data_IF_526964751204
#
_entry.id   IF_526964751204
#
_cell.length_a   1.000
_cell.length_b   1.000
_cell.length_c   1.000
_cell.angle_alpha   90.00
_cell.angle_beta   90.00
_cell.angle_gamma   90.00
#
_symmetry.space_group_name_H-M   'P 1'
#
loop_
_entity.id
_entity.type
_entity.pdbx_description
1 polymer ?
#
# COMPACT_ATOMS: atom_id res chain seq x y z
N UNK A 1 6.18 6.42 -14.16
CA UNK A 1 4.62 7.41 -13.88
C UNK A 1 5.60 8.90 -13.64
N UNK A 2 5.54 9.84 -14.78
CA UNK A 2 5.81 11.25 -13.76
C UNK A 2 5.03 11.82 -12.28
N UNK A 3 5.96 11.72 -11.28
CA UNK A 3 5.23 12.71 -10.32
C UNK A 3 4.98 13.68 -10.32
N UNK A 4 3.79 14.43 -10.62
CA UNK A 4 3.34 15.72 -10.78
C UNK A 4 3.14 16.12 -9.64
N UNK A 5 4.24 16.81 -8.88
CA UNK A 5 3.77 17.67 -7.02
C UNK A 5 3.13 18.64 -7.52
N UNK A 6 2.08 18.96 -7.59
CA UNK A 6 1.13 20.26 -7.34
C UNK A 6 0.60 20.39 -5.92
N UNK A 7 1.96 21.06 -5.39
CA UNK A 7 1.93 21.88 -3.95
C UNK A 7 0.32 22.63 -4.25
N UNK A 8 -0.91 22.58 -3.95
CA UNK A 8 -1.77 23.77 -3.56
C UNK A 8 -1.50 23.39 -2.42
N UNK A 9 -0.73 24.84 -1.91
CA UNK A 9 -1.14 25.69 -0.85
C UNK A 9 -2.36 26.15 -0.75
N UNK A 10 -2.97 25.91 0.29
CA UNK A 10 -4.79 26.81 0.72
C UNK A 10 -4.78 27.45 1.86
N UNK A 11 -4.37 28.74 1.87
CA UNK A 11 -4.76 29.92 2.41
C UNK A 11 -6.15 30.37 2.56
N UNK A 12 -6.61 30.15 3.56
CA UNK A 12 -8.30 30.45 3.81
C UNK A 12 -8.13 31.96 4.55
N UNK A 13 -8.91 32.42 3.99
CA UNK A 13 -9.12 33.45 4.27
C UNK A 13 -11.18 33.95 4.23
N UNK A 14 -11.32 33.69 5.78
CA UNK A 14 -12.66 34.43 5.98
C UNK A 14 -13.27 35.65 6.10
N UNK A 15 -14.12 36.53 5.37
CA UNK A 15 -14.66 37.70 5.73
C UNK A 15 -16.14 37.91 5.63
N UNK A 16 -16.97 37.17 6.55
CA UNK A 16 -18.18 37.12 6.42
C UNK A 16 -18.95 35.79 6.38
N UNK A 17 -19.97 35.58 5.11
CA UNK A 17 -20.13 34.56 4.21
C UNK A 17 -19.39 34.13 3.17
N UNK A 18 -18.44 34.44 3.13
CA UNK A 18 -17.45 34.11 1.81
C UNK A 18 -15.95 33.29 2.58
N UNK A 19 -15.90 32.10 1.78
CA UNK A 19 -14.50 31.38 1.78
C UNK A 19 -13.87 31.75 0.36
N UNK A 20 -12.83 31.87 0.87
CA UNK A 20 -11.97 31.75 -0.64
C UNK A 20 -10.90 30.77 -0.69
N UNK A 21 -10.61 29.72 -1.34
CA UNK A 21 -9.52 28.70 -1.27
C UNK A 21 -8.20 29.13 -2.61
N UNK A 22 -7.41 29.84 -2.28
CA UNK A 22 -6.13 29.44 -2.89
C UNK A 22 -5.48 28.50 -3.37
N UNK A 23 -5.78 28.07 -4.77
CA UNK A 23 -4.58 26.60 -4.78
C UNK A 23 -3.71 27.51 -6.42
N UNK A 24 -2.32 26.82 -6.40
CA UNK A 24 -0.98 27.17 -6.95
C UNK A 24 -0.81 25.24 -7.13
N UNK A 25 -0.20 25.37 -8.75
CA UNK A 25 0.50 23.99 -9.47
C UNK A 25 2.12 24.75 -9.67
N UNK A 26 2.88 23.28 -9.45
CA UNK A 26 4.06 23.03 -9.67
C UNK A 26 4.37 21.84 -10.78
N UNK A 27 4.90 22.29 -11.72
CA UNK A 27 5.39 20.53 -12.47
C UNK A 27 6.70 20.34 -12.57
N UNK A 28 7.19 19.32 -11.71
CA UNK A 28 8.09 19.19 -11.22
C UNK A 28 8.94 18.47 -12.75
N UNK A 29 8.64 18.43 -13.70
CA UNK A 29 9.42 17.84 -15.02
C UNK A 29 10.29 19.15 -15.33
N UNK A 30 11.37 18.93 -15.26
CA UNK A 30 12.42 19.75 -15.19
C UNK A 30 12.88 20.00 -17.09
N UNK A 31 13.12 18.82 -17.93
CA UNK A 31 13.28 18.53 -18.76
C UNK A 31 12.32 18.70 -20.39
N UNK A 32 10.85 19.27 -20.07
CA UNK A 32 10.13 19.65 -21.26
C UNK A 32 9.84 21.11 -21.41
N UNK A 33 10.18 21.30 -23.02
CA UNK A 33 9.80 22.94 -23.19
C UNK A 33 8.76 23.69 -22.69
N UNK A 34 7.73 22.48 -22.29
CA UNK A 34 6.30 22.82 -22.06
C UNK A 34 6.29 23.21 -20.27
N UNK A 35 7.24 22.76 -20.11
CA UNK A 35 7.06 22.74 -18.48
C UNK A 35 6.24 24.41 -17.57
N UNK A 36 6.96 25.13 -18.13
CA UNK A 36 6.31 26.26 -17.96
C UNK A 36 5.02 26.76 -17.80
N UNK A 37 4.29 26.07 -18.68
CA UNK A 37 2.89 26.03 -18.73
C UNK A 37 1.33 25.27 -17.60
N UNK A 38 0.87 26.01 -17.25
CA UNK A 38 0.07 25.64 -16.34
C UNK A 38 -0.89 24.13 -16.93
N UNK A 39 -0.62 23.15 -16.37
CA UNK A 39 -2.06 22.36 -16.28
C UNK A 39 -3.19 22.42 -15.99
N UNK A 40 -4.14 21.67 -16.63
CA UNK A 40 -5.66 22.45 -16.54
C UNK A 40 -5.80 20.99 -15.82
N UNK A 41 -5.59 21.05 -14.78
CA UNK A 41 -6.62 19.95 -13.42
C UNK A 41 -7.94 20.84 -12.46
N UNK A 42 -8.98 19.52 -13.15
CA UNK A 42 -9.62 19.69 -12.38
C UNK A 42 -9.81 19.16 -11.02
N UNK A 43 -10.46 19.87 -9.80
CA UNK A 43 -10.51 19.65 -8.52
C UNK A 43 -12.08 19.64 -8.09
N UNK A 44 -12.66 17.95 -7.38
CA UNK A 44 -13.84 18.23 -7.15
C UNK A 44 -13.65 18.49 -5.53
N UNK A 45 -14.43 19.06 -5.31
CA UNK A 45 -14.28 19.53 -3.54
C UNK A 45 -15.88 19.59 -3.16
N UNK A 46 -15.47 19.71 -1.76
CA UNK A 46 -16.96 19.20 -1.19
C UNK A 46 -16.96 20.77 0.35
N UNK A 47 -17.66 21.27 0.55
CA UNK A 47 -17.48 22.41 1.35
C UNK A 47 -18.69 21.65 3.02
N UNK A 48 -18.09 21.53 4.08
CA UNK A 48 -19.24 21.36 4.89
C UNK A 48 -19.64 22.46 5.72
N UNK A 49 -21.33 22.68 5.60
CA UNK A 49 -21.89 23.38 6.25
C UNK A 49 -22.56 23.28 7.41
N UNK A 50 -22.53 24.54 8.44
CA UNK A 50 -23.03 24.13 9.63
C UNK A 50 -24.37 23.56 9.65
N UNK A 51 -24.98 23.80 8.71
CA UNK A 51 -26.43 23.49 8.85
C UNK A 51 -26.73 21.52 8.13
N UNK A 52 -25.54 21.06 8.29
CA UNK A 52 -25.95 19.90 7.14
C UNK A 52 -25.65 19.78 6.08
N UNK A 53 -25.55 20.76 4.89
CA UNK A 53 -25.35 21.11 4.08
C UNK A 53 -24.07 21.31 3.45
N UNK A 54 -23.87 20.28 2.44
CA UNK A 54 -22.72 20.08 1.67
C UNK A 54 -22.55 20.83 0.79
N UNK A 55 -21.91 21.85 0.08
CA UNK A 55 -21.40 22.28 -1.07
C UNK A 55 -20.84 21.15 -2.12
N UNK A 56 -21.04 20.87 -3.19
CA UNK A 56 -19.98 20.31 -3.73
C UNK A 56 -19.88 20.60 -5.02
N UNK A 57 -19.13 21.03 -5.28
CA UNK A 57 -18.38 21.29 -6.97
C UNK A 57 -16.86 21.23 -7.04
N UNK A 58 -17.34 21.60 -8.51
CA UNK A 58 -15.98 20.98 -9.64
C UNK A 58 -15.22 22.13 -10.46
N UNK A 59 -13.83 22.77 -9.77
CA UNK A 59 -13.51 23.70 -9.86
C UNK A 59 -12.27 23.29 -10.74
N UNK A 60 -11.54 24.33 -11.61
CA UNK A 60 -10.53 23.63 -12.28
C UNK A 60 -9.32 24.78 -12.40
N UNK A 61 -8.49 24.63 -12.15
CA UNK A 61 -7.26 25.13 -11.95
C UNK A 61 -6.21 25.21 -13.78
N UNK A 62 -6.41 26.04 -13.89
CA UNK A 62 -5.90 26.91 -15.09
C UNK A 62 -4.97 27.25 -15.47
N UNK A 63 -4.53 27.84 -14.18
CA UNK A 63 -3.06 28.45 -14.06
C UNK A 63 -1.93 28.27 -13.11
N UNK A 64 -0.95 29.20 -13.03
CA UNK A 64 0.05 28.64 -11.76
C UNK A 64 -0.57 29.09 -10.15
N UNK A 65 -1.45 29.71 -10.04
CA UNK A 65 -2.20 29.84 -8.60
C UNK A 65 -3.35 30.91 -9.36
N UNK A 66 -4.50 30.57 -8.63
CA UNK A 66 -6.11 30.82 -8.64
C UNK A 66 -6.72 30.65 -7.77
N UNK A 67 -7.63 31.55 -7.58
CA UNK A 67 -8.21 31.56 -6.28
C UNK A 67 -9.22 31.69 -6.80
N UNK A 68 -10.68 30.99 -5.62
CA UNK A 68 -11.93 30.25 -6.16
C UNK A 68 -12.16 30.94 -4.72
N UNK A 69 -13.65 31.38 -5.09
CA UNK A 69 -14.63 32.42 -4.56
C UNK A 69 -16.02 31.31 -4.32
N UNK A 70 -16.28 31.04 -3.08
CA UNK A 70 -17.45 30.47 -2.32
C UNK A 70 -18.26 31.59 -1.61
N UNK A 71 -19.49 32.12 -1.84
CA UNK A 71 -20.36 32.65 -1.24
C UNK A 71 -21.80 32.04 -0.58
N UNK A 72 -22.17 32.42 0.67
CA UNK A 72 -22.99 31.92 0.89
C UNK A 72 -22.73 30.86 2.13
N UNK A 73 -21.17 30.67 2.25
CA UNK A 73 -20.58 29.39 3.24
C UNK A 73 -20.92 29.95 4.70
N UNK A 74 -22.35 29.30 5.18
CA UNK A 74 -22.36 29.55 6.99
C UNK A 74 -21.25 28.10 7.45
N UNK A 75 -20.77 28.14 8.58
CA UNK A 75 -19.95 27.37 9.45
C UNK A 75 -20.10 27.36 10.89
N UNK A 76 -20.79 26.66 11.54
CA UNK A 76 -20.08 26.79 13.37
C UNK A 76 -18.75 26.41 13.55
N UNK A 77 -17.98 25.92 12.90
CA UNK A 77 -16.66 26.01 13.16
C UNK A 77 -16.14 27.16 12.71
N UNK A 78 -14.90 27.67 12.97
CA UNK A 78 -14.75 29.06 12.43
C UNK A 78 -14.22 29.24 11.27
N UNK A 79 -13.39 27.80 10.88
CA UNK A 79 -13.30 27.92 9.50
C UNK A 79 -14.73 26.57 8.88
N UNK A 80 -14.71 26.67 7.51
CA UNK A 80 -15.76 25.45 7.02
C UNK A 80 -14.64 24.58 6.83
N UNK A 81 -15.33 23.14 6.98
CA UNK A 81 -14.17 21.79 6.92
C UNK A 81 -14.33 21.31 4.83
N UNK A 82 -13.45 21.80 4.07
CA UNK A 82 -13.22 21.19 2.87
C UNK A 82 -12.56 20.47 2.82
N UNK A 83 -13.09 19.64 1.69
CA UNK A 83 -11.87 18.44 1.08
C UNK A 83 -11.85 18.54 -0.64
N UNK A 84 -10.60 17.95 -1.15
CA UNK A 84 -10.28 18.31 -2.64
C UNK A 84 -9.91 16.86 -2.99
N UNK A 85 -10.06 16.90 -4.49
CA UNK A 85 -10.25 15.94 -5.26
C UNK A 85 -10.48 14.43 -4.77
N UNK A 86 -12.32 14.66 -4.34
CA UNK A 86 -13.06 13.93 -4.38
C UNK A 86 -13.16 12.75 -5.53
N UNK A 87 -13.32 11.76 -5.59
CA UNK A 87 -13.50 10.73 -6.55
C UNK A 87 -12.42 10.41 -7.15
N UNK A 88 -11.24 10.97 -6.91
CA UNK A 88 -9.80 10.95 -7.82
C UNK A 88 -10.15 11.80 -8.62
N UNK A 89 -10.71 12.61 -9.06
CA UNK A 89 -11.00 13.78 -10.04
C UNK A 89 -9.47 14.51 -10.98
N UNK A 90 -8.33 13.42 -10.21
CA UNK A 90 -7.07 14.41 -10.77
C UNK A 90 -5.72 13.37 -10.34
N UNK A 91 -4.75 12.81 -11.14
CA UNK A 91 -3.91 12.01 -10.96
C UNK A 91 -2.65 12.96 -10.25
N UNK A 92 -2.62 13.67 -9.38
CA UNK A 92 -1.85 14.91 -8.91
C UNK A 92 -1.49 14.16 -7.23
N UNK A 93 -0.23 14.38 -7.06
CA UNK A 93 0.18 14.78 -5.62
C UNK A 93 -0.17 16.01 -5.05
N UNK A 94 -0.52 16.08 -3.76
CA UNK A 94 -1.44 17.53 -3.38
C UNK A 94 -1.15 17.33 -1.75
N UNK A 95 -1.13 18.80 -1.38
CA UNK A 95 -0.87 19.68 -0.33
C UNK A 95 -1.86 20.47 0.22
N UNK A 96 -2.32 20.37 1.76
CA UNK A 96 -3.07 21.08 1.97
C UNK A 96 -3.22 21.92 3.58
N UNK A 97 -3.20 22.79 3.70
CA UNK A 97 -3.33 23.50 5.27
C UNK A 97 -4.28 22.70 6.13
N UNK A 98 -4.73 21.84 5.82
CA UNK A 98 -6.04 21.01 6.64
C UNK A 98 -4.89 20.12 7.97
N UNK A 99 -5.33 20.63 8.93
CA UNK A 99 -4.86 20.48 10.43
C UNK A 99 -5.12 18.91 10.59
N UNK A 100 -4.54 17.77 11.81
CA UNK A 100 -4.95 16.72 11.93
C UNK A 100 -6.21 17.00 12.69
N UNK A 101 -6.54 17.63 13.25
CA UNK A 101 -7.95 17.71 14.08
C UNK A 101 -8.65 17.65 12.94
N UNK A 102 -8.96 18.86 11.96
CA UNK A 102 -9.99 18.75 10.86
C UNK A 102 -9.83 17.70 9.77
N UNK A 103 -8.81 16.81 10.02
CA UNK A 103 -8.64 15.29 8.81
C UNK A 103 -9.59 14.21 9.80
N UNK A 104 -9.38 14.47 11.29
CA UNK A 104 -10.29 13.91 12.14
C UNK A 104 -11.91 13.60 11.76
N UNK A 105 -12.15 15.50 11.88
CA UNK A 105 -13.46 15.36 11.11
C UNK A 105 -14.33 15.29 10.06
N UNK A 106 -12.72 15.42 8.72
CA UNK A 106 -12.70 15.10 7.59
C UNK A 106 -13.53 13.23 7.79
N UNK A 107 -12.97 12.37 8.43
CA UNK A 107 -13.18 11.11 8.74
C UNK A 107 -14.81 10.92 9.25
N UNK A 108 -15.22 12.15 9.83
CA UNK A 108 -16.44 11.65 10.88
C UNK A 108 -17.65 12.63 9.39
N UNK A 109 -17.33 13.35 9.20
CA UNK A 109 -18.20 14.10 7.89
C UNK A 109 -18.56 13.48 6.44
N UNK A 110 -17.36 12.50 6.19
CA UNK A 110 -17.40 12.84 4.42
C UNK A 110 -17.68 11.29 3.69
N UNK A 111 -18.04 11.08 2.79
CA UNK A 111 -18.59 10.25 2.50
C UNK A 111 -17.72 9.40 1.44
N UNK A 112 -17.03 10.38 0.95
CA UNK A 112 -16.48 10.38 -0.21
C UNK A 112 -15.02 9.44 0.01
N UNK A 113 -15.81 7.85 -0.75
CA UNK A 113 -14.47 6.93 -0.77
C UNK A 113 -13.12 7.26 -1.08
N UNK A 114 -12.31 7.70 -1.78
CA UNK A 114 -11.41 8.19 -1.99
C UNK A 114 -10.72 9.17 -1.26
N UNK A 115 -11.28 10.38 -0.19
CA UNK A 115 -10.99 11.01 0.30
C UNK A 115 -11.10 10.39 1.41
N UNK A 116 -12.16 9.53 1.99
CA UNK A 116 -11.67 8.95 3.39
C UNK A 116 -10.34 7.92 3.58
N UNK A 117 -10.35 6.89 2.07
CA UNK A 117 -9.18 6.33 2.21
C UNK A 117 -7.86 6.69 2.30
N UNK A 118 -8.08 8.07 1.76
CA UNK A 118 -6.78 8.78 1.37
C UNK A 118 -6.33 9.69 3.14
N UNK A 119 -7.25 10.15 3.46
CA UNK A 119 -7.41 10.93 4.96
C UNK A 119 -6.72 9.49 6.53
N UNK A 120 -7.03 8.28 5.90
CA UNK A 120 -6.62 7.34 6.87
C UNK A 120 -5.04 7.04 6.33
N UNK A 121 -4.88 7.15 5.28
CA UNK A 121 -3.54 6.69 4.80
C UNK A 121 -2.92 7.40 5.25
N UNK A 122 -3.20 9.30 5.15
CA UNK A 122 -2.36 10.04 5.80
C UNK A 122 -2.12 9.94 7.29
N UNK A 123 -3.14 9.67 8.22
CA UNK A 123 -2.39 8.80 9.79
C UNK A 123 -1.72 7.98 10.11
N UNK A 124 -2.02 6.75 9.19
CA UNK A 124 -1.04 5.74 9.48
C UNK A 124 0.28 6.13 8.94
N UNK A 125 0.61 6.50 7.94
CA UNK A 125 1.90 7.20 7.37
C UNK A 125 2.77 8.36 8.57
N UNK A 126 1.53 9.08 9.36
CA UNK A 126 2.15 10.00 10.27
C UNK A 126 2.62 9.14 11.69
N UNK A 127 1.68 7.96 12.02
CA UNK A 127 1.99 6.97 13.35
C UNK A 127 3.47 5.94 12.75
N UNK A 128 3.20 5.89 11.82
CA UNK A 128 4.43 5.11 11.19
C UNK A 128 6.26 6.09 11.02
N UNK A 129 6.13 6.93 11.02
CA UNK A 129 7.15 8.13 10.64
C UNK A 129 7.53 8.34 12.61
N UNK A 130 6.12 8.97 13.16
CA UNK A 130 6.20 9.05 14.61
C UNK A 130 7.43 7.47 15.45
N UNK A 131 6.78 6.77 14.85
CA UNK A 131 7.24 5.74 15.67
C UNK A 131 9.26 5.17 14.76
N UNK A 132 9.16 5.48 13.64
CA UNK A 132 10.34 5.45 12.87
C UNK A 132 11.63 6.11 13.50
N UNK A 133 10.89 7.14 14.31
CA UNK A 133 11.91 8.62 14.84
C UNK A 133 11.83 8.41 16.14
N UNK A 134 11.16 7.44 16.77
CA UNK A 134 11.25 6.60 18.16
C UNK A 134 10.65 7.29 18.87
N UNK A 135 9.52 8.41 18.38
CA UNK A 135 8.44 9.18 19.03
C UNK A 135 7.00 9.04 19.03
N UNK A 136 6.49 7.76 19.19
CA UNK A 136 5.07 7.24 19.11
C UNK A 136 4.16 8.57 19.62
N UNK A 137 3.81 8.73 18.86
CA UNK A 137 2.20 9.50 19.21
C UNK A 137 1.01 8.62 19.31
N UNK A 138 0.86 8.22 20.77
CA UNK A 138 -0.24 7.27 21.21
C UNK A 138 -1.76 8.32 21.19
N UNK A 139 -1.64 9.22 21.03
CA UNK A 139 -3.12 10.29 20.87
C UNK A 139 -4.01 9.91 19.62
N UNK A 140 -3.16 10.46 18.75
CA UNK A 140 -3.42 9.81 17.33
C UNK A 140 -3.72 8.66 17.40
N UNK A 141 -2.85 7.46 17.64
CA UNK A 141 -3.09 6.32 17.88
C UNK A 141 -4.58 6.11 17.90
N UNK A 142 -4.79 6.45 19.58
CA UNK A 142 -6.03 5.89 20.10
C UNK A 142 -7.02 6.96 19.57
N UNK A 143 -6.92 8.01 18.95
CA UNK A 143 -7.66 8.74 18.39
C UNK A 143 -8.37 7.86 16.80
N UNK A 144 -7.52 7.70 16.09
CA UNK A 144 -7.14 6.70 14.90
C UNK A 144 -8.11 5.52 14.90
N UNK A 145 -7.30 4.34 16.29
CA UNK A 145 -8.39 3.33 16.70
C UNK A 145 -9.58 3.59 16.79
N UNK A 146 -10.30 4.36 17.66
CA UNK A 146 -11.65 4.38 17.92
C UNK A 146 -12.48 4.95 16.72
N UNK A 147 -11.73 5.70 16.16
CA UNK A 147 -12.37 6.51 14.75
C UNK A 147 -12.77 5.12 13.90
N UNK A 148 -11.82 4.30 13.85
CA UNK A 148 -11.89 2.74 12.88
C UNK A 148 -12.79 1.74 13.68
N UNK A 149 -13.07 1.79 15.02
CA UNK A 149 -14.11 0.66 15.79
C UNK A 149 -15.24 1.56 15.15
N UNK A 150 -15.85 2.79 14.99
CA UNK A 150 -16.93 3.48 14.40
C UNK A 150 -17.07 3.17 13.23
N UNK A 151 -16.31 3.14 12.01
CA UNK A 151 -16.43 2.58 10.73
C UNK A 151 -16.76 1.24 10.85
N UNK A 152 -16.21 0.12 11.78
CA UNK A 152 -16.52 -1.26 11.67
C UNK A 152 -18.08 -1.38 12.30
N UNK A 153 -18.35 -0.36 13.25
CA UNK A 153 -19.82 -0.54 13.84
C UNK A 153 -20.74 0.22 12.72
N UNK A 154 -20.09 0.74 11.71
CA UNK A 154 -21.45 1.38 10.95
C UNK A 154 -22.07 -0.29 10.14
N UNK A 155 -22.99 -0.13 9.99
CA UNK A 155 -23.85 -1.08 9.22
C UNK A 155 -23.95 -1.15 7.48
N UNK A 156 -24.07 0.19 7.63
CA UNK A 156 -24.21 0.74 5.78
C UNK A 156 -22.62 1.28 5.37
N UNK A 157 -22.11 0.96 5.80
CA UNK A 157 -20.34 1.33 5.37
C UNK A 157 -20.27 -0.08 4.19
N UNK A 158 -19.57 0.70 3.68
CA UNK A 158 -19.50 0.07 1.90
C UNK A 158 -18.21 -0.83 2.46
N UNK A 159 -17.75 -2.11 1.83
CA UNK A 159 -17.48 -3.06 2.87
C UNK A 159 -16.00 -2.64 1.95
N UNK A 160 -15.79 -2.74 0.82
CA UNK A 160 -14.62 -2.62 0.28
C UNK A 160 -13.98 -1.34 0.91
N UNK A 161 -14.40 -0.01 0.45
CA UNK A 161 -14.03 0.83 1.75
C UNK A 161 -13.50 0.89 3.15
N UNK A 162 -14.22 0.09 4.09
CA UNK A 162 -14.10 -0.84 5.39
C UNK A 162 -12.42 -1.59 5.02
N UNK A 163 -12.19 -2.30 3.98
CA UNK A 163 -11.08 -3.25 3.81
C UNK A 163 -9.74 -2.02 3.70
N UNK A 164 -10.27 -0.93 2.68
CA UNK A 164 -9.06 0.04 2.47
C UNK A 164 -8.61 0.99 4.14
N UNK A 165 -9.20 1.05 4.93
CA UNK A 165 -9.44 1.86 5.79
C UNK A 165 -8.57 1.29 6.77
N UNK A 166 -8.90 -0.15 6.79
CA UNK A 166 -8.26 -1.38 7.80
C UNK A 166 -7.03 -1.92 7.43
N UNK A 167 -6.18 -1.25 6.48
CA UNK A 167 -5.26 -1.90 5.11
C UNK A 167 -4.57 -0.66 5.78
N UNK A 168 -3.14 -1.25 6.70
CA UNK A 168 -2.11 -0.45 7.07
C UNK A 168 -1.17 -0.22 5.54
N UNK A 169 -0.17 0.57 5.62
CA UNK A 169 0.49 0.98 4.39
C UNK A 169 1.49 -0.12 4.56
N UNK A 170 1.64 -0.26 3.21
CA UNK A 170 3.04 -1.68 3.47
C UNK A 170 4.54 -1.15 2.86
N UNK A 171 5.24 -1.66 2.77
CA UNK A 171 7.06 -1.62 3.09
C UNK A 171 6.90 -0.11 1.74
N UNK A 172 6.60 -0.50 0.67
CA UNK A 172 6.61 0.44 -0.54
C UNK A 172 5.86 1.90 -0.61
N UNK A 173 4.73 1.41 0.14
CA UNK A 173 4.29 3.11 0.49
C UNK A 173 5.30 4.14 1.02
N UNK A 174 5.50 3.50 2.04
CA UNK A 174 6.19 4.02 3.39
C UNK A 174 7.77 4.72 3.13
N UNK A 175 8.39 3.41 1.99
CA UNK A 175 10.03 3.35 1.55
C UNK A 175 10.12 4.70 0.35
N UNK A 176 9.05 4.59 -0.31
CA UNK A 176 8.75 5.49 -1.39
C UNK A 176 8.51 7.26 -0.83
N UNK A 177 8.19 7.40 0.23
CA UNK A 177 7.96 8.76 1.06
C UNK A 177 9.14 9.52 2.21
N UNK A 178 10.20 8.58 2.47
CA UNK A 178 11.30 8.91 3.21
C UNK A 178 12.42 9.10 2.54
N UNK A 179 13.52 9.48 3.24
CA UNK A 179 15.05 9.48 2.66
C UNK A 179 15.72 8.73 4.42
N UNK A 180 16.93 8.27 4.10
CA UNK A 180 17.82 8.01 5.12
C UNK A 180 16.71 6.04 5.58
N UNK A 181 16.62 5.44 4.20
CA UNK A 181 15.39 4.54 4.80
C UNK A 181 16.69 3.25 5.77
N UNK A 182 15.88 2.71 6.77
CA UNK A 182 16.38 1.66 6.98
C UNK A 182 14.78 0.66 7.03
N UNK A 183 15.65 -0.46 6.35
CA UNK A 183 13.90 -1.27 5.80
C UNK A 183 13.98 -2.19 6.65
N UNK A 184 14.46 -2.78 7.26
CA UNK A 184 13.80 -3.75 8.28
C UNK A 184 13.54 -2.96 9.72
N UNK A 185 13.74 -1.57 10.07
CA UNK A 185 13.32 -0.49 11.05
C UNK A 185 11.56 -0.88 10.51
N UNK A 186 11.71 -0.21 9.27
CA UNK A 186 10.08 0.02 8.09
C UNK A 186 9.11 -1.04 8.60
N UNK A 187 9.94 -2.85 8.10
CA UNK A 187 9.19 -4.01 8.36
C UNK A 187 9.13 -4.03 9.92
N UNK A 188 9.70 -3.88 10.95
CA UNK A 188 9.45 -4.04 12.15
C UNK A 188 8.00 -2.95 12.46
N UNK A 189 8.10 -1.86 12.38
CA UNK A 189 7.37 -0.97 12.78
C UNK A 189 5.94 -1.11 12.20
N UNK A 190 5.79 -1.65 10.94
CA UNK A 190 4.69 -2.36 10.23
C UNK A 190 4.00 -3.37 10.92
N UNK A 191 5.11 -4.14 11.36
CA UNK A 191 4.68 -5.28 12.03
C UNK A 191 3.94 -5.34 13.57
N UNK A 192 4.25 -4.55 14.21
CA UNK A 192 4.22 -3.80 15.46
C UNK A 192 3.04 -3.12 15.23
N UNK A 193 2.62 -2.43 14.30
CA UNK A 193 1.05 -1.58 14.11
C UNK A 193 0.33 -2.64 13.96
N UNK A 194 0.76 -3.99 12.96
CA UNK A 194 -0.36 -4.73 12.70
C UNK A 194 -1.09 -5.36 14.09
N UNK A 195 0.01 -5.73 15.06
CA UNK A 195 -0.13 -6.37 16.09
C UNK A 195 -1.23 -5.47 17.02
N UNK A 196 -0.22 -4.50 17.12
CA UNK A 196 -1.26 -3.09 17.91
C UNK A 196 -3.09 -2.94 17.50
N UNK A 197 -2.89 -2.75 16.33
CA UNK A 197 -4.38 -2.16 15.45
C UNK A 197 -4.85 -4.02 15.49
N UNK A 198 -4.63 -5.38 15.43
CA UNK A 198 -5.59 -6.45 15.22
C UNK A 198 -6.01 -6.81 16.92
N UNK A 199 -4.76 -6.51 17.80
CA UNK A 199 -5.22 -6.96 19.26
C UNK A 199 -6.11 -5.62 19.82
N UNK A 200 -6.27 -4.17 19.82
CA UNK A 200 -6.89 -3.20 20.40
C UNK A 200 -8.59 -3.21 19.03
N UNK A 201 -8.46 -4.03 17.50
CA UNK A 201 -9.99 -4.11 17.26
C UNK A 201 -10.43 -5.41 17.34
N UNK A 202 -9.41 -6.12 17.90
CA UNK A 202 -10.11 -7.55 18.48
C UNK A 202 -11.79 -7.87 18.14
N UNK A 203 -12.26 -7.17 19.10
CA UNK A 203 -14.09 -7.42 19.36
C UNK A 203 -14.82 -7.32 18.18
N UNK A 204 -14.35 -5.93 17.82
CA UNK A 204 -14.98 -5.54 16.46
C UNK A 204 -14.88 -6.08 15.27
N UNK A 205 -13.70 -6.64 14.97
CA UNK A 205 -13.69 -7.42 13.81
C UNK A 205 -13.95 -8.62 13.96
N UNK A 206 -13.80 -9.41 15.40
CA UNK A 206 -15.03 -10.76 15.22
C UNK A 206 -16.66 -10.67 15.00
N UNK A 207 -17.11 -9.25 15.34
CA UNK A 207 -18.03 -9.21 15.54
C UNK A 207 -18.90 -8.86 13.98
N UNK A 208 -17.52 -8.16 13.16
CA UNK A 208 -17.72 -7.69 11.77
C UNK A 208 -17.42 -9.19 10.76
N UNK A 209 -16.38 -10.06 11.26
CA UNK A 209 -16.27 -11.26 10.73
C UNK A 209 -17.88 -12.22 10.77
N UNK A 210 -18.27 -12.19 11.67
CA UNK A 210 -19.96 -13.35 12.17
C UNK A 210 -21.16 -12.51 10.91
N UNK A 211 -20.90 -11.42 10.62
CA UNK A 211 -21.79 -10.83 9.90
C UNK A 211 -21.61 -10.90 8.47
N UNK A 212 -20.25 -10.47 8.07
CA UNK A 212 -19.73 -11.46 6.54
C UNK A 212 -19.58 -12.70 6.74
N UNK A 213 -19.45 -13.52 7.07
CA UNK A 213 -19.91 -14.96 6.65
C UNK A 213 -20.83 -15.29 6.41
N UNK A 214 -22.04 -14.97 6.65
CA UNK A 214 -23.20 -15.85 5.52
C UNK A 214 -23.26 -15.30 4.19
N UNK A 215 -22.22 -14.22 3.99
CA UNK A 215 -22.20 -13.79 2.20
C UNK A 215 -21.15 -14.57 1.78
N UNK A 216 -20.19 -15.29 2.72
CA UNK A 216 -19.01 -15.43 1.60
C UNK A 216 -19.31 -16.55 0.44
N UNK A 217 -19.57 -17.74 0.73
CA UNK A 217 -19.89 -18.37 -0.38
C UNK A 217 -21.18 -18.23 -1.61
N UNK A 218 -21.78 -16.71 -1.45
CA UNK A 218 -22.65 -16.14 -2.64
C UNK A 218 -21.43 -16.03 -3.47
N UNK A 219 -22.55 -16.19 -5.27
CA UNK A 219 -21.99 -16.74 -6.16
C UNK A 219 -22.01 -15.04 -6.87
N UNK A 220 -20.04 -14.75 -7.65
CA UNK A 220 -19.85 -13.65 -8.07
C UNK A 220 -21.66 -12.92 -8.86
N UNK A 221 -21.75 -11.63 -9.00
CA UNK A 221 -20.66 -10.68 -8.35
C UNK A 221 -21.42 -10.29 -6.75
N UNK A 222 -22.20 -10.88 -6.34
CA UNK A 222 -22.49 -11.12 -4.49
C UNK A 222 -21.27 -11.50 -4.07
N UNK A 223 -21.40 -11.00 -2.96
CA UNK A 223 -19.99 -11.17 -1.80
C UNK A 223 -18.81 -11.33 -2.07
N UNK A 224 -18.66 -10.36 -3.27
CA UNK A 224 -17.75 -9.79 -3.39
C UNK A 224 -16.77 -8.72 -2.51
N UNK A 225 -17.53 -8.27 -1.95
CA UNK A 225 -17.02 -6.97 -1.09
C UNK A 225 -16.33 -7.34 0.53
N UNK A 226 -17.46 -8.67 1.03
CA UNK A 226 -17.05 -9.66 1.76
C UNK A 226 -15.77 -10.52 1.86
N UNK A 227 -15.53 -10.56 0.67
CA UNK A 227 -13.96 -11.50 0.03
C UNK A 227 -13.27 -10.49 0.04
N UNK A 228 -13.65 -9.28 0.22
CA UNK A 228 -12.27 -8.34 0.03
C UNK A 228 -11.87 -8.57 1.45
N UNK A 229 -12.91 -7.62 1.97
CA UNK A 229 -12.91 -7.62 3.32
C UNK A 229 -12.19 -8.24 4.50
N UNK A 230 -12.80 -9.66 4.39
CA UNK A 230 -12.63 -11.15 5.20
C UNK A 230 -10.87 -11.15 5.38
N UNK A 231 -10.40 -11.08 3.86
CA UNK A 231 -8.67 -10.95 4.05
C UNK A 231 -8.04 -10.03 4.97
N UNK A 232 -8.64 -8.73 4.97
CA UNK A 232 -8.17 -7.62 5.46
C UNK A 232 -8.27 -8.01 7.32
N UNK A 233 -9.31 -8.67 7.47
CA UNK A 233 -10.13 -8.71 8.69
C UNK A 233 -8.72 -10.39 9.85
N UNK A 234 -8.73 -11.21 8.73
CA UNK A 234 -7.97 -12.17 9.13
C UNK A 234 -6.39 -12.00 9.22
N UNK A 235 -6.16 -11.28 8.63
CA UNK A 235 -4.21 -10.65 8.56
C UNK A 235 -4.97 -9.96 10.03
N UNK A 236 -5.16 -8.73 10.16
CA UNK A 236 -5.39 -8.17 11.80
C UNK A 236 -5.44 -9.09 12.49
N UNK A 237 -6.43 -10.20 12.70
CA UNK A 237 -6.72 -11.28 13.51
C UNK A 237 -5.62 -12.00 14.20
N UNK A 238 -4.71 -12.54 12.97
CA UNK A 238 -3.52 -13.19 12.74
C UNK A 238 -2.40 -12.39 13.66
N UNK A 239 -2.74 -11.19 13.47
CA UNK A 239 -1.48 -10.47 13.63
C UNK A 239 -1.53 -10.39 15.82
N UNK A 240 -2.92 -10.50 15.79
CA UNK A 240 -3.27 -10.10 17.59
C UNK A 240 -2.84 -11.74 18.56
N UNK A 241 -2.09 -12.49 17.86
CA UNK A 241 -1.80 -13.99 18.21
C UNK A 241 -2.74 -14.74 18.73
N UNK A 242 -3.65 -14.66 17.95
CA UNK A 242 -5.22 -15.25 18.28
C UNK A 242 -5.05 -17.09 17.65
N UNK A 243 -5.30 -17.77 18.47
CA UNK A 243 -4.73 -19.19 17.83
C UNK A 243 -6.07 -19.66 17.65
N UNK A 244 -7.35 -19.26 17.59
CA UNK A 244 -8.85 -19.50 17.40
C UNK A 244 -8.55 -19.54 15.90
N UNK A 245 -8.73 -18.07 15.50
CA UNK A 245 -8.51 -17.69 14.22
C UNK A 245 -7.77 -18.76 13.49
N UNK A 246 -6.81 -18.64 13.46
CA UNK A 246 -5.74 -20.05 13.16
C UNK A 246 -6.44 -21.25 11.75
N UNK A 247 -7.48 -22.02 13.25
CA UNK A 247 -8.01 -22.97 13.07
C UNK A 247 -8.78 -22.46 12.07
N UNK A 248 -9.69 -22.03 12.01
CA UNK A 248 -11.02 -21.37 10.76
C UNK A 248 -10.44 -20.96 9.92
N UNK A 249 -9.90 -20.13 9.75
CA UNK A 249 -8.80 -19.87 8.30
C UNK A 249 -8.10 -20.82 7.77
N UNK A 250 -7.67 -21.58 8.14
CA UNK A 250 -7.05 -22.95 7.33
C UNK A 250 -8.13 -23.97 6.49
N UNK A 251 -9.67 -23.76 7.23
CA UNK A 251 -10.79 -24.79 6.64
C UNK A 251 -11.48 -23.81 5.27
N UNK A 252 -10.71 -22.42 4.91
CA UNK A 252 -11.36 -21.98 3.77
C UNK A 252 -10.12 -21.97 2.77
N UNK A 253 -8.97 -22.45 3.20
CA UNK A 253 -7.57 -22.62 2.04
C UNK A 253 -8.91 -23.69 1.24
N UNK A 254 -8.74 -24.89 1.46
CA UNK A 254 -9.58 -25.77 0.35
C UNK A 254 -10.97 -25.54 0.05
N UNK A 255 -11.52 -24.23 0.23
CA UNK A 255 -12.72 -23.35 -0.18
C UNK A 255 -12.54 -23.86 -2.00
N UNK A 256 -13.62 -24.22 -2.66
CA UNK A 256 -14.31 -24.17 -4.19
C UNK A 256 -14.01 -22.48 -4.83
N UNK A 257 -14.25 -21.63 -3.86
CA UNK A 257 -14.16 -20.32 -4.12
C UNK A 257 -12.63 -19.53 -4.49
N UNK A 258 -11.91 -19.62 -5.70
CA UNK A 258 -10.88 -19.64 -5.48
C UNK A 258 -10.45 -18.14 -4.95
N UNK A 259 -11.24 -17.48 -4.54
CA UNK A 259 -10.76 -16.03 -4.41
C UNK A 259 -10.84 -16.16 -2.62
N UNK A 260 -11.94 -16.63 -2.14
CA UNK A 260 -11.61 -17.34 -0.69
C UNK A 260 -10.63 -18.17 -0.33
N UNK A 261 -10.28 -19.16 -1.34
CA UNK A 261 -8.95 -19.54 -0.64
C UNK A 261 -7.32 -18.93 -0.86
N UNK A 262 -7.80 -17.81 -2.06
CA UNK A 262 -6.46 -17.00 -1.99
C UNK A 262 -6.35 -16.04 -0.56
N UNK A 263 -7.93 -15.52 -0.15
CA UNK A 263 -7.98 -14.60 1.06
C UNK A 263 -7.24 -15.22 1.94
N UNK A 264 -7.46 -16.29 2.12
CA UNK A 264 -7.11 -17.36 3.47
C UNK A 264 -6.18 -17.68 3.41
N UNK A 265 -5.19 -18.13 2.54
CA UNK A 265 -3.87 -18.07 2.15
C UNK A 265 -3.33 -16.86 2.28
N UNK A 266 -3.46 -15.92 1.30
CA UNK A 266 -2.45 -14.33 1.91
C UNK A 266 -2.52 -13.99 2.99
N UNK A 267 -3.72 -14.48 3.97
CA UNK A 267 -3.83 -13.54 5.46
C UNK A 267 -2.48 -14.54 5.96
N UNK A 268 -2.23 -15.21 5.71
CA UNK A 268 -0.93 -15.54 6.60
C UNK A 268 0.60 -15.22 6.24
N UNK A 269 0.62 -14.71 4.85
CA UNK A 269 1.68 -14.33 4.12
C UNK A 269 3.03 -13.66 4.51
N UNK A 270 2.68 -12.86 5.47
CA UNK A 270 3.69 -11.95 6.81
C UNK A 270 3.94 -13.11 8.14
N UNK A 271 3.26 -13.93 8.25
CA UNK A 271 3.50 -14.99 9.42
C UNK A 271 4.38 -16.15 9.39
N UNK A 272 5.41 -16.37 10.08
CA UNK A 272 6.04 -17.55 10.72
C UNK A 272 5.45 -18.34 11.45
N UNK A 273 4.61 -19.40 10.99
CA UNK A 273 3.69 -20.11 12.18
C UNK A 273 3.81 -21.75 11.43
N UNK A 274 3.86 -23.02 11.85
CA UNK A 274 3.44 -24.23 11.90
C UNK A 274 2.34 -24.66 10.70
N UNK A 275 1.14 -23.75 10.85
CA UNK A 275 0.33 -23.98 9.92
C UNK A 275 0.37 -23.46 8.85
N UNK A 276 1.38 -22.53 8.53
CA UNK A 276 1.74 -21.98 7.31
C UNK A 276 2.49 -23.08 6.00
N UNK A 277 3.13 -23.99 6.34
CA UNK A 277 3.50 -25.37 5.58
C UNK A 277 1.87 -26.11 5.39
N UNK A 278 0.97 -26.19 6.32
CA UNK A 278 -0.19 -26.56 6.18
C UNK A 278 -1.26 -25.96 4.79
N UNK A 279 -1.00 -24.71 5.22
CA UNK A 279 -2.02 -23.78 4.02
C UNK A 279 -1.15 -24.23 2.77
N UNK A 280 -0.26 -24.46 2.62
CA UNK A 280 1.13 -24.33 1.28
C UNK A 280 0.60 -25.22 1.40
N UNK A 281 0.30 -26.25 1.33
CA UNK A 281 0.13 -27.82 0.84
C UNK A 281 -1.10 -28.17 0.49
N UNK A 282 -2.05 -27.49 1.10
CA UNK A 282 -3.68 -27.33 0.89
C UNK A 282 -3.91 -26.74 -0.38
N UNK A 283 -3.38 -25.99 -0.50
CA UNK A 283 -3.34 -24.31 -1.41
C UNK A 283 -3.09 -25.42 -2.99
N UNK A 284 -1.74 -25.91 -3.01
CA UNK A 284 -0.25 -26.47 -3.78
C UNK A 284 -1.06 -27.58 -4.46
N UNK A 285 -1.92 -28.74 -3.63
CA UNK A 285 -2.19 -30.01 -3.94
C UNK A 285 -3.66 -29.78 -4.72
N UNK A 286 -4.92 -28.34 -4.26
CA UNK A 286 -6.04 -28.31 -5.12
C UNK A 286 -5.66 -27.61 -6.36
N UNK A 287 -4.90 -26.67 -6.44
CA UNK A 287 -4.54 -25.82 -7.33
C UNK A 287 -3.51 -25.97 -8.31
N UNK A 288 -2.40 -26.50 -8.25
CA UNK A 288 -1.18 -27.30 -9.04
C UNK A 288 -1.24 -27.34 -10.54
N UNK A 289 -2.63 -27.77 -10.77
CA UNK A 289 -2.75 -28.12 -12.32
C UNK A 289 -3.51 -26.93 -13.00
N UNK A 290 -3.13 -25.91 -12.37
CA UNK A 290 -3.87 -24.80 -12.67
C UNK A 290 -2.86 -23.26 -12.40
N UNK A 291 -1.97 -22.89 -13.96
CA UNK A 291 -0.77 -22.57 -14.11
C UNK A 291 -0.95 -20.61 -13.42
N UNK A 292 -1.92 -20.14 -13.47
CA UNK A 292 -2.80 -19.23 -13.08
C UNK A 292 -2.64 -18.83 -12.04
N UNK A 293 -3.64 -19.48 -11.04
CA UNK A 293 -3.68 -19.56 -9.73
C UNK A 293 -2.42 -20.31 -8.73
N UNK A 294 -1.25 -21.24 -9.24
CA UNK A 294 -0.30 -21.73 -8.75
C UNK A 294 1.05 -20.39 -8.56
N UNK A 295 0.92 -19.33 -9.60
CA UNK A 295 1.36 -17.96 -9.34
C UNK A 295 0.86 -17.29 -7.37
N UNK A 296 -0.25 -17.44 -7.06
CA UNK A 296 -0.11 -17.04 -6.24
C UNK A 296 0.23 -18.06 -5.15
N UNK A 297 0.62 -18.97 -5.44
CA UNK A 297 1.38 -19.80 -4.30
C UNK A 297 2.54 -20.09 -4.12
N UNK A 298 3.36 -19.20 -5.56
CA UNK A 298 4.74 -18.76 -5.44
C UNK A 298 4.65 -17.82 -5.00
N UNK A 299 4.05 -16.69 -4.47
CA UNK A 299 4.05 -15.16 -3.94
C UNK A 299 3.86 -15.79 -3.03
N UNK A 300 3.26 -17.14 -2.45
CA UNK A 300 3.16 -16.93 -0.99
C UNK A 300 4.01 -17.52 -0.63
N UNK A 301 5.07 -17.96 -0.67
CA UNK A 301 5.87 -18.83 -0.41
C UNK A 301 7.30 -17.98 -0.51
N UNK A 302 7.26 -16.81 -1.73
CA UNK A 302 8.55 -16.34 -1.49
C UNK A 302 8.42 -15.03 -0.75
N UNK A 303 6.82 -14.66 0.12
CA UNK A 303 6.84 -13.28 0.69
C UNK A 303 7.64 -13.75 2.46
N UNK A 304 8.10 -14.42 2.75
CA UNK A 304 8.74 -14.76 3.71
C UNK A 304 10.04 -15.62 3.69
N UNK A 305 10.65 -15.60 4.14
CA UNK A 305 11.82 -16.67 4.53
C UNK A 305 11.73 -17.36 5.80
N UNK A 306 11.74 -18.99 5.56
CA UNK A 306 11.45 -19.71 6.86
C UNK A 306 12.74 -20.48 7.12
N UNK A 307 13.46 -20.39 6.13
CA UNK A 307 14.76 -21.46 6.05
C UNK A 307 16.14 -20.06 5.95
N UNK A 308 17.34 -20.46 6.36
CA UNK A 308 18.45 -19.27 6.30
C UNK A 308 18.55 -18.94 4.96
N UNK A 309 19.09 -17.82 4.78
CA UNK A 309 19.54 -17.33 3.68
C UNK A 309 18.96 -17.91 2.30
N UNK A 310 17.70 -17.71 1.89
CA UNK A 310 17.10 -17.38 0.61
C UNK A 310 17.07 -19.05 0.20
N UNK A 311 17.62 -19.81 0.64
CA UNK A 311 17.18 -21.10 0.82
C UNK A 311 15.46 -21.40 0.14
N UNK A 312 14.62 -21.48 0.96
CA UNK A 312 13.06 -21.41 0.87
C UNK A 312 13.23 -20.82 -0.64
N UNK A 313 12.94 -19.50 -1.26
CA UNK A 313 13.20 -19.25 -2.21
C UNK A 313 13.99 -19.93 -3.50
N UNK A 314 14.72 -20.21 -3.12
CA UNK A 314 15.94 -20.94 -4.19
C UNK A 314 15.17 -22.54 -4.99
N UNK A 315 14.29 -23.00 -3.70
CA UNK A 315 13.43 -24.37 -3.77
C UNK A 315 12.21 -23.80 -4.31
N UNK A 316 11.71 -22.87 -4.49
CA UNK A 316 10.47 -22.89 -5.53
C UNK A 316 10.96 -22.76 -7.12
N UNK A 317 12.35 -22.10 -7.58
CA UNK A 317 12.82 -22.32 -8.70
C UNK A 317 13.24 -23.50 -9.14
N UNK A 318 13.23 -24.81 -8.23
CA UNK A 318 13.94 -26.03 -8.45
C UNK A 318 12.12 -26.75 -8.76
N UNK A 319 11.06 -26.18 -8.05
CA UNK A 319 9.83 -26.66 -8.47
C UNK A 319 9.19 -27.62 -9.95
N UNK A 320 8.86 -28.49 -10.33
CA UNK A 320 8.38 -28.68 -11.36
C UNK A 320 7.56 -28.13 -12.13
N UNK A 321 6.84 -27.07 -11.29
CA UNK A 321 5.57 -26.36 -11.82
C UNK A 321 6.60 -24.93 -11.98
N UNK A 322 7.56 -24.40 -12.24
CA UNK A 322 8.22 -23.44 -12.57
C UNK A 322 8.85 -23.49 -13.39
N UNK A 323 8.15 -22.76 -14.02
CA UNK A 323 8.39 -22.11 -15.58
C UNK A 323 9.14 -21.04 -15.98
N UNK A 324 10.52 -21.11 -16.17
CA UNK A 324 11.41 -20.15 -15.71
C UNK A 324 11.03 -19.39 -17.84
N UNK A 325 10.58 -19.91 -18.68
CA UNK A 325 9.76 -18.63 -19.75
C UNK A 325 8.51 -17.95 -19.53
N UNK A 326 7.60 -18.15 -18.10
CA UNK A 326 6.94 -17.49 -18.25
C UNK A 326 6.74 -16.21 -17.19
N UNK A 327 6.68 -15.11 -17.84
CA UNK A 327 6.88 -13.46 -16.65
C UNK A 327 6.13 -13.49 -16.18
N UNK A 328 5.00 -14.43 -15.82
CA UNK A 328 4.46 -14.37 -14.66
C UNK A 328 4.63 -15.17 -13.41
N UNK A 329 5.00 -16.23 -13.53
CA UNK A 329 5.34 -17.01 -12.63
C UNK A 329 7.17 -16.59 -12.22
N UNK A 330 7.62 -15.90 -12.73
CA UNK A 330 8.97 -15.22 -12.47
C UNK A 330 8.64 -13.56 -12.00
N UNK A 331 7.77 -13.36 -11.98
CA UNK A 331 7.28 -11.57 -11.08
C UNK A 331 6.48 -12.38 -9.93
N UNK A 332 5.85 -13.79 -9.97
CA UNK A 332 5.22 -13.97 -8.53
C UNK A 332 6.27 -14.22 -7.78
N UNK A 333 7.63 -15.10 -7.71
CA UNK A 333 8.50 -15.23 -6.85
C UNK A 333 9.52 -14.02 -6.82
N UNK A 334 10.30 -13.54 -7.60
CA UNK A 334 11.13 -12.30 -7.72
C UNK A 334 10.47 -11.02 -7.06
N UNK A 335 9.44 -10.53 -7.64
CA UNK A 335 8.70 -9.24 -7.60
C UNK A 335 8.26 -9.25 -6.09
N UNK A 336 7.54 -10.67 -5.49
CA UNK A 336 7.29 -11.00 -4.18
C UNK A 336 8.27 -10.52 -3.40
N UNK A 337 9.71 -11.72 -3.23
CA UNK A 337 10.81 -11.25 -2.52
C UNK A 337 11.16 -9.79 -2.54
N UNK A 338 11.52 -9.38 -3.53
CA UNK A 338 11.78 -7.83 -3.29
C UNK A 338 11.04 -6.32 -2.84
N UNK A 339 9.94 -7.27 -2.79
CA UNK A 339 8.35 -5.71 -2.09
C UNK A 339 7.93 -6.37 -1.03
N UNK A 340 7.88 -7.91 -0.33
CA UNK A 340 6.96 -8.21 0.78
C UNK A 340 8.41 -9.30 1.70
N UNK A 341 9.65 -9.77 0.99
CA UNK A 341 10.45 -10.36 2.38
C UNK A 341 11.50 -9.17 2.57
N UNK A 342 11.84 -9.19 4.02
CA UNK A 342 12.36 -8.82 4.60
C UNK A 342 13.95 -8.64 4.35
N UNK A 343 13.66 -10.19 4.32
CA UNK A 343 15.09 -11.16 3.84
C UNK A 343 15.74 -10.48 2.55
N UNK A 344 15.22 -9.47 1.69
CA UNK A 344 15.60 -9.14 0.47
C UNK A 344 16.82 -7.53 1.16
N UNK A 345 16.52 -7.24 2.55
CA UNK A 345 17.21 -6.31 2.65
C UNK A 345 18.17 -6.92 4.05
N UNK A 346 18.75 -8.03 4.11
CA UNK A 346 19.32 -8.86 4.91
C UNK A 346 20.72 -7.35 5.37
N UNK A 347 21.00 -7.05 6.41
CA UNK A 347 22.06 -6.43 6.57
C UNK A 347 24.03 -7.21 5.57
N UNK A 348 23.91 -7.67 5.77
CA UNK A 348 24.55 -8.42 4.58
C UNK A 348 25.19 -8.28 3.25
N UNK A 349 24.00 -7.56 2.97
CA UNK A 349 23.73 -7.93 1.27
C UNK A 349 23.39 -8.80 0.87
N UNK A 350 23.07 -10.19 1.11
CA UNK A 350 22.80 -11.41 1.01
C UNK A 350 21.75 -11.19 -0.23
N UNK A 351 20.79 -10.63 0.27
CA UNK A 351 19.38 -10.53 -0.26
C UNK A 351 19.92 -10.47 -1.96
N UNK A 352 20.52 -8.92 -1.86
CA UNK A 352 21.05 -8.09 -2.75
C UNK A 352 21.60 -8.70 -4.14
N UNK A 353 22.60 -9.54 -3.51
CA UNK A 353 23.50 -10.44 -4.17
C UNK A 353 22.67 -11.88 -4.60
N UNK A 354 21.93 -11.73 -4.05
CA UNK A 354 20.87 -12.78 -4.52
C UNK A 354 19.80 -12.37 -5.86
N UNK A 355 19.36 -11.51 -5.72
CA UNK A 355 18.22 -10.81 -7.39
C UNK A 355 19.43 -10.57 -7.80
N UNK A 356 20.53 -10.38 -7.90
CA UNK A 356 21.62 -9.82 -8.44
C UNK A 356 22.26 -11.61 -9.26
N UNK A 357 22.19 -12.73 -8.90
CA UNK A 357 22.46 -13.37 -9.54
C UNK A 357 21.29 -13.94 -9.90
N UNK A 358 19.83 -13.49 -9.76
CA UNK A 358 18.52 -14.08 -10.73
C UNK A 358 18.77 -13.12 -12.41
N UNK A 359 19.19 -11.98 -11.86
CA UNK A 359 18.80 -11.24 -12.68
C UNK A 359 19.91 -11.39 -13.78
N UNK A 360 20.92 -12.05 -13.57
CA UNK A 360 22.34 -12.18 -14.53
C UNK A 360 21.55 -14.00 -14.92
N UNK A 361 21.21 -14.64 -14.49
CA UNK A 361 20.88 -15.43 -14.80
C UNK A 361 19.34 -16.00 -15.44
N UNK A 362 18.49 -14.71 -15.64
CA UNK A 362 16.90 -14.92 -16.41
C UNK A 362 17.31 -13.47 -17.65
N UNK A 363 18.08 -13.04 -17.34
CA UNK A 363 17.86 -11.57 -18.28
C UNK A 363 17.53 -11.75 -20.00
N UNK A 364 18.46 -13.10 -20.11
CA UNK A 364 18.82 -13.30 -21.96
C UNK A 364 17.06 -14.16 -21.84
N UNK A 365 16.51 -14.99 -21.34
CA UNK A 365 14.95 -15.60 -21.46
C UNK A 365 14.00 -14.52 -20.91
N UNK A 366 13.79 -13.50 -20.51
CA UNK A 366 12.92 -12.30 -20.53
C UNK A 366 13.32 -11.38 -19.76
N UNK A 367 14.22 -10.28 -21.00
CA UNK A 367 15.16 -9.31 -21.16
C UNK A 367 13.77 -8.18 -20.34
N UNK A 368 12.99 -7.91 -21.04
CA UNK A 368 11.51 -7.32 -20.42
C UNK A 368 11.39 -7.21 -19.28
N UNK A 369 11.28 -8.33 -18.42
CA UNK A 369 10.77 -8.60 -17.15
C UNK A 369 12.03 -8.31 -16.00
N UNK A 370 13.02 -8.62 -17.02
CA UNK A 370 14.39 -8.45 -15.86
C UNK A 370 14.86 -7.36 -16.01
N UNK A 371 15.20 -6.62 -16.66
CA UNK A 371 14.82 -4.83 -16.51
C UNK A 371 14.54 -4.30 -15.23
N UNK A 372 13.16 -4.54 -15.22
CA UNK A 372 12.35 -4.19 -14.56
C UNK A 372 12.82 -4.52 -13.04
N UNK A 373 12.97 -5.50 -12.69
CA UNK A 373 13.21 -5.37 -11.24
C UNK A 373 14.94 -5.13 -11.45
N UNK A 374 15.94 -4.44 -11.82
CA UNK A 374 17.08 -3.50 -11.65
C UNK A 374 16.48 -2.05 -10.88
N UNK A 375 15.04 -2.30 -11.26
CA UNK A 375 14.40 -0.81 -11.09
C UNK A 375 14.19 -0.64 -9.31
N UNK A 376 14.48 -2.32 -8.98
CA UNK A 376 14.36 -1.78 -7.35
C UNK A 376 15.78 -1.24 -6.42
N UNK A 377 16.88 -1.13 -7.50
CA UNK A 377 17.90 -0.16 -6.76
C UNK A 377 17.93 0.95 -7.13
N UNK A 378 16.93 1.45 -7.57
CA UNK A 378 16.77 3.06 -8.46
C UNK A 378 16.71 3.91 -6.93
N UNK A 379 16.12 3.73 -6.47
CA UNK A 379 16.23 4.51 -4.61
C UNK A 379 17.41 4.67 -3.62
N UNK A 380 18.72 3.89 -3.91
CA UNK A 380 19.76 3.35 -3.44
C UNK A 380 19.96 4.19 -2.53
N UNK A 381 20.25 5.94 -3.35
CA UNK A 381 20.87 7.31 -2.23
C UNK A 381 19.93 7.17 -1.27
N UNK A 382 18.87 6.90 -1.31
CA UNK A 382 18.34 7.19 -0.36
C UNK A 382 17.82 5.88 1.26
N UNK A 383 18.78 5.30 0.91
CA UNK A 383 19.11 3.85 2.16
C UNK A 383 19.82 4.43 3.09
N UNK A 384 19.77 4.01 4.47
CA UNK A 384 20.73 4.21 4.86
C UNK A 384 22.13 2.89 5.28
N UNK A 385 23.42 3.37 5.62
CA UNK A 385 24.40 2.24 5.45
C UNK A 385 24.14 1.01 6.67
N UNK A 386 24.27 -0.09 6.42
CA UNK A 386 24.95 -0.44 5.26
C UNK A 386 24.19 -0.97 4.24
N UNK A 387 23.03 -0.96 3.88
CA UNK A 387 22.28 -0.66 2.72
C UNK A 387 22.60 -0.34 1.43
N UNK A 388 22.66 1.21 1.19
CA UNK A 388 23.03 1.68 0.41
C UNK A 388 24.47 1.74 -0.25
N UNK A 389 25.88 1.12 0.74
CA UNK A 389 26.99 0.33 0.12
C UNK A 389 26.72 -0.82 -0.74
N UNK A 390 25.93 -1.86 -0.35
CA UNK A 390 25.62 -3.64 -0.68
C UNK A 390 24.69 -3.33 -1.95
N UNK A 391 23.71 -1.95 -1.86
CA UNK A 391 23.51 -1.96 -3.30
C UNK A 391 24.25 -1.52 -4.24
N UNK A 392 25.02 -0.64 -4.16
CA UNK A 392 26.27 -0.21 -5.16
C UNK A 392 27.10 -1.26 -5.96
N UNK A 393 27.77 -2.20 -4.43
CA UNK A 393 28.50 -3.03 -4.94
C UNK A 393 27.63 -4.23 -6.05
N UNK A 394 26.39 -4.44 -5.26
CA UNK A 394 25.76 -5.29 -6.15
C UNK A 394 25.35 -5.16 -7.43
N UNK A 395 25.11 -3.24 -7.67
CA UNK A 395 24.57 -2.92 -9.26
C UNK A 395 25.97 -3.23 -9.77
N UNK A 396 27.31 -2.49 -9.48
CA UNK A 396 28.45 -3.02 -9.77
C UNK A 396 29.15 -4.33 -10.30
N UNK A 397 28.42 -5.46 -9.80
CA UNK A 397 28.23 -6.92 -10.11
C UNK A 397 27.74 -7.14 -10.99
N UNK A 398 26.16 -6.48 -11.15
CA UNK A 398 25.31 -6.68 -12.14
C UNK A 398 25.99 -5.99 -13.47
N UNK A 399 26.67 -5.13 -13.38
CA UNK A 399 27.19 -4.08 -14.84
C UNK A 399 28.13 -4.73 -15.40
N UNK A 400 28.93 -5.71 -14.30
CA UNK A 400 30.46 -6.51 -15.09
C UNK A 400 30.06 -7.74 -16.06
N UNK A 401 28.44 -7.97 -16.58
CA UNK A 401 27.83 -9.50 -17.08
C UNK A 401 27.30 -8.87 -18.35
N UNK A 402 27.66 -9.73 -19.24
CA UNK A 402 26.84 -9.79 -20.72
C UNK A 402 25.35 -9.69 -20.70
N UNK A 403 24.78 -8.33 -20.46
CA UNK A 403 23.35 -8.04 -20.49
C UNK A 403 22.80 -7.95 -21.38
N UNK A 404 21.41 -8.43 -21.70
CA UNK A 404 20.49 -7.59 -22.77
C UNK A 404 20.37 -5.93 -22.95
N UNK A 405 20.42 -5.58 -23.63
CA UNK A 405 20.12 -4.27 -23.95
C UNK A 405 19.34 -3.30 -22.88
N UNK A 406 18.04 -3.89 -22.63
CA UNK A 406 17.15 -3.11 -22.09
C UNK A 406 17.47 -3.08 -20.49
N UNK A 407 18.45 -4.39 -20.31
CA UNK A 407 18.84 -4.37 -18.69
C UNK A 407 19.92 -3.13 -18.53
N UNK A 408 20.81 -3.49 -19.65
CA UNK A 408 21.90 -2.37 -19.43
C UNK A 408 21.25 -0.73 -19.67
N UNK A 409 20.53 -0.38 -20.49
CA UNK A 409 19.95 0.72 -20.30
C UNK A 409 18.94 1.59 -19.10
N UNK A 410 18.31 0.33 -18.58
CA UNK A 410 18.08 0.49 -16.82
C UNK A 410 18.98 0.96 -15.91
N UNK A 411 19.95 -0.08 -16.07
CA UNK A 411 21.20 -0.21 -15.22
C UNK A 411 22.06 1.45 -14.74
N UNK A 412 22.23 1.51 -16.41
CA UNK A 412 22.79 3.06 -17.32
C UNK A 412 22.20 4.39 -16.26
N UNK A 413 20.27 4.43 -16.29
CA UNK A 413 19.77 4.98 -15.44
C UNK A 413 19.81 5.17 -14.21
N UNK A 414 20.81 4.39 -13.81
CA UNK A 414 19.93 4.17 -12.02
C UNK A 414 21.61 4.95 -11.73
N UNK A 415 22.56 4.89 -12.28
CA UNK A 415 23.94 5.14 -12.10
C UNK A 415 24.05 6.75 -12.44
N UNK A 416 23.41 7.43 -13.55
CA UNK A 416 23.55 8.33 -13.59
C UNK A 416 22.83 9.43 -12.86
#
# INVERSE_FOLDING_TARGET
TPRLSSAASDVYKRQGEKLTIEASQNNPIKKNPYNDLPLIIPINLAIFCSDNKTIEKTVVLKTKKQEFIFRNVRSHIQIPLVTYFREFSSPVEWESDTTLDEKFLILKYEKDFFTLSNTVKVFYKKIILCRLDEKPDHKIENKLISTLISFIKNKDINLSLLSELLSIPTFAEIESEIENIDPLKIYKTIDELNHLFGTKLKEELYFKLQEIEKNLNKVWPEGKNERKLIETIWKLLLCSDDREIKGKIINYVDSNSMTLAKAAMNSFSRINCPERKIISNIFFNKWKNNSVVLDSWFSFNASIEIDEKTSSIEKLFENKFFDSKSPNTLRAILNTFVTRNSTFHAMDGSGYKYIAKKIIEFDKLNPIVISRFVKVFSRYNYYSEPYKSNMIETIKQIKKNNLSKNTKEVLDAIIE
#
